data_IF_723461323587
#
_entry.id   IF_723461323587
#
_cell.length_a   1.000
_cell.length_b   1.000
_cell.length_c   1.000
_cell.angle_alpha   90.00
_cell.angle_beta   90.00
_cell.angle_gamma   90.00
#
_symmetry.space_group_name_H-M   'P 1'
#
loop_
_entity.id
_entity.type
_entity.pdbx_description
1 polymer ?
#
# COMPACT_ATOMS: atom_id res chain seq x y z
N UNK A 1 7.65 -11.48 -11.25
CA UNK A 1 8.88 -11.69 -12.42
C UNK A 1 9.89 -13.02 -12.06
N UNK A 2 10.39 -13.60 -13.31
CA UNK A 2 11.65 -14.04 -13.09
C UNK A 2 12.13 -14.54 -14.34
N UNK A 3 13.46 -14.06 -14.12
CA UNK A 3 15.08 -14.07 -15.35
C UNK A 3 15.84 -14.64 -15.22
N UNK A 4 16.32 -15.21 -16.09
CA UNK A 4 17.52 -16.61 -16.21
C UNK A 4 18.22 -16.11 -17.72
N UNK A 5 19.39 -16.28 -17.77
CA UNK A 5 20.17 -16.86 -18.60
C UNK A 5 20.50 -18.25 -18.68
N UNK A 6 21.87 -18.80 -19.85
CA UNK A 6 21.92 -19.71 -20.46
C UNK A 6 23.22 -19.82 -19.93
N UNK A 7 23.91 -20.45 -19.22
CA UNK A 7 25.91 -20.30 -19.35
C UNK A 7 26.41 -21.60 -20.01
N UNK A 8 27.27 -21.34 -20.27
CA UNK A 8 28.34 -22.30 -20.87
C UNK A 8 27.58 -23.76 -20.93
N UNK A 9 27.32 -24.48 -19.81
CA UNK A 9 27.02 -25.80 -20.27
C UNK A 9 25.56 -25.96 -20.33
N UNK A 10 25.23 -25.40 -20.56
CA UNK A 10 23.30 -25.31 -20.58
C UNK A 10 22.83 -25.01 -19.25
N UNK A 11 23.27 -24.37 -17.67
CA UNK A 11 22.50 -24.69 -16.88
C UNK A 11 21.54 -23.35 -17.28
N UNK A 12 20.29 -23.40 -16.49
CA UNK A 12 20.04 -22.00 -15.83
C UNK A 12 20.75 -21.20 -14.47
N UNK A 13 21.01 -19.85 -14.70
CA UNK A 13 20.94 -18.94 -14.09
C UNK A 13 20.53 -17.67 -13.80
N UNK A 14 19.70 -18.15 -12.55
CA UNK A 14 18.39 -17.42 -12.27
C UNK A 14 18.98 -15.98 -11.61
N UNK A 15 18.50 -14.86 -12.01
CA UNK A 15 18.98 -13.29 -12.23
C UNK A 15 17.76 -12.75 -11.45
N UNK A 16 17.86 -11.91 -10.22
CA UNK A 16 17.37 -11.47 -9.54
C UNK A 16 16.46 -10.61 -10.44
N UNK A 17 14.92 -10.34 -10.34
CA UNK A 17 14.21 -9.30 -10.83
C UNK A 17 14.74 -7.74 -10.53
N UNK A 18 15.32 -7.31 -9.66
CA UNK A 18 16.10 -6.24 -8.94
C UNK A 18 16.87 -5.83 -9.95
N UNK A 19 17.90 -6.83 -10.51
CA UNK A 19 19.28 -6.92 -11.11
C UNK A 19 19.12 -6.96 -12.68
N UNK A 20 17.92 -6.91 -13.15
CA UNK A 20 17.64 -7.40 -14.84
C UNK A 20 17.11 -5.76 -14.95
N UNK A 21 17.72 -5.56 -15.90
CA UNK A 21 17.61 -4.20 -16.89
C UNK A 21 16.32 -4.56 -17.81
N UNK A 22 15.44 -3.94 -17.97
CA UNK A 22 14.23 -4.38 -19.16
C UNK A 22 14.06 -3.09 -19.49
N UNK A 23 14.04 -3.36 -21.12
CA UNK A 23 13.01 -2.83 -21.91
C UNK A 23 11.79 -3.18 -22.23
N UNK A 24 10.90 -2.06 -22.14
CA UNK A 24 9.41 -2.24 -22.38
C UNK A 24 8.83 -1.50 -23.68
N UNK A 25 7.50 -2.21 -24.09
CA UNK A 25 7.32 -1.80 -25.00
C UNK A 25 6.10 -0.77 -24.89
N UNK A 26 5.31 0.08 -26.02
CA UNK A 26 4.48 1.23 -25.77
C UNK A 26 2.97 0.69 -24.18
N UNK A 27 3.07 -0.63 -24.15
CA UNK A 27 2.17 -1.18 -23.99
C UNK A 27 2.72 -1.89 -22.48
N UNK A 28 3.57 -1.55 -22.16
CA UNK A 28 4.49 -1.62 -20.74
C UNK A 28 4.68 -3.01 -20.77
N UNK A 29 5.09 -4.05 -22.20
CA UNK A 29 5.27 -5.38 -22.23
C UNK A 29 6.81 -5.32 -22.11
N UNK A 30 7.52 -6.45 -21.76
CA UNK A 30 9.17 -6.74 -21.55
C UNK A 30 9.10 -7.12 -22.70
N UNK A 31 10.17 -6.78 -23.52
CA UNK A 31 10.65 -6.58 -24.86
C UNK A 31 11.84 -7.37 -24.95
N UNK A 32 12.96 -6.85 -23.95
CA UNK A 32 14.12 -7.33 -23.83
C UNK A 32 14.85 -7.05 -21.99
N UNK A 33 15.55 -7.84 -21.95
CA UNK A 33 16.13 -7.77 -20.17
C UNK A 33 17.75 -8.30 -20.74
N UNK A 34 18.47 -7.64 -20.14
CA UNK A 34 20.12 -7.79 -19.51
C UNK A 34 20.16 -7.49 -17.98
N UNK A 35 21.14 -8.52 -17.73
CA UNK A 35 22.13 -8.26 -16.50
C UNK A 35 22.97 -7.31 -17.02
N UNK A 36 23.83 -6.51 -15.69
CA UNK A 36 24.72 -5.95 -15.23
C UNK A 36 26.27 -6.47 -16.11
N UNK A 37 25.56 -7.35 -16.15
CA UNK A 37 27.02 -8.47 -16.43
C UNK A 37 26.93 -7.74 -18.10
N UNK A 38 26.12 -7.91 -18.67
CA UNK A 38 25.41 -7.90 -20.32
C UNK A 38 24.92 -9.15 -21.19
N UNK A 39 24.81 -10.13 -20.22
CA UNK A 39 23.67 -11.18 -20.41
C UNK A 39 22.82 -10.65 -20.98
N UNK A 40 22.07 -11.56 -22.23
CA UNK A 40 20.90 -11.14 -22.21
C UNK A 40 19.97 -12.26 -21.67
N UNK A 41 18.65 -11.95 -20.82
CA UNK A 41 18.03 -12.40 -20.23
C UNK A 41 16.97 -13.06 -20.62
N UNK A 42 16.14 -14.49 -20.35
CA UNK A 42 14.89 -14.96 -20.70
C UNK A 42 13.88 -14.50 -19.63
N UNK A 43 13.36 -13.98 -20.03
CA UNK A 43 11.78 -13.63 -19.08
C UNK A 43 10.67 -14.70 -19.53
N UNK A 44 10.70 -14.94 -18.17
CA UNK A 44 9.28 -16.19 -17.78
C UNK A 44 8.18 -16.11 -17.50
N UNK A 45 7.93 -14.54 -17.31
CA UNK A 45 6.67 -13.90 -17.24
C UNK A 45 6.76 -14.15 -15.43
N UNK A 46 5.44 -13.80 -15.16
CA UNK A 46 5.04 -14.01 -13.51
C UNK A 46 4.99 -15.36 -12.95
N UNK A 47 5.73 -15.47 -12.48
CA UNK A 47 5.84 -16.81 -11.31
C UNK A 47 6.14 -16.76 -9.65
N UNK A 48 5.64 -17.67 -9.06
CA UNK A 48 6.00 -18.11 -7.52
C UNK A 48 6.96 -17.50 -7.08
N UNK A 49 6.81 -16.66 -6.36
CA UNK A 49 8.56 -16.65 -5.66
C UNK A 49 9.67 -17.72 -4.96
N UNK A 50 10.64 -18.06 -5.25
CA UNK A 50 11.32 -19.15 -4.88
C UNK A 50 13.04 -18.57 -4.66
N UNK A 51 12.97 -19.46 -3.54
CA UNK A 51 14.68 -19.28 -3.30
C UNK A 51 15.75 -19.43 -4.47
N UNK A 52 15.20 -21.07 -5.06
CA UNK A 52 15.51 -21.84 -6.50
C UNK A 52 15.54 -20.62 -8.04
N UNK A 53 14.46 -19.94 -8.03
CA UNK A 53 14.79 -18.72 -9.15
C UNK A 53 14.90 -17.20 -8.85
N UNK A 54 16.15 -16.96 -7.69
CA UNK A 54 15.79 -15.78 -7.34
C UNK A 54 15.33 -14.95 -7.26
N UNK A 55 13.94 -14.74 -7.47
CA UNK A 55 12.71 -13.71 -7.73
C UNK A 55 12.07 -13.28 -6.24
N UNK A 56 12.53 -13.46 -5.06
CA UNK A 56 12.13 -13.46 -3.94
C UNK A 56 12.46 -11.80 -3.49
N UNK A 57 11.58 -11.44 -2.99
CA UNK A 57 11.89 -10.06 -2.30
C UNK A 57 12.12 -9.78 -0.86
N UNK A 58 13.42 -9.10 -0.36
CA UNK A 58 14.34 -9.60 0.82
C UNK A 58 13.35 -8.27 1.79
N UNK A 59 12.64 -8.59 2.67
CA UNK A 59 11.73 -7.97 3.40
C UNK A 59 12.86 -7.14 4.30
N UNK A 60 14.28 -7.35 4.83
CA UNK A 60 15.04 -7.00 5.56
C UNK A 60 15.37 -5.51 4.40
N UNK A 61 15.54 -5.50 3.38
CA UNK A 61 15.65 -4.28 2.42
C UNK A 61 14.35 -3.50 2.48
N UNK A 62 13.29 -4.33 2.13
CA UNK A 62 12.16 -3.14 2.12
C UNK A 62 11.74 -2.74 3.49
N UNK A 63 12.00 -3.78 4.91
CA UNK A 63 11.79 -2.98 5.86
C UNK A 63 12.80 -1.53 6.46
N UNK A 64 14.27 -1.85 5.93
CA UNK A 64 14.95 -0.53 5.99
C UNK A 64 14.72 0.20 5.11
N UNK A 65 13.94 0.53 3.78
CA UNK A 65 13.67 1.56 2.94
C UNK A 65 12.66 2.32 3.25
N UNK A 66 11.56 1.14 3.57
CA UNK A 66 10.60 1.88 3.78
C UNK A 66 9.12 1.89 5.35
N UNK A 67 10.15 1.02 6.17
CA UNK A 67 9.88 0.72 7.26
C UNK A 67 9.11 -0.45 7.86
N UNK A 68 8.86 -1.61 9.01
CA UNK A 68 8.27 -2.37 8.67
C UNK A 68 6.56 -2.09 8.78
N UNK A 69 6.38 -0.74 9.30
CA UNK A 69 4.34 -0.72 9.14
C UNK A 69 4.15 -0.73 7.80
N UNK A 70 4.60 0.12 7.16
CA UNK A 70 4.39 0.11 5.16
C UNK A 70 4.13 -0.90 4.73
N UNK A 71 5.54 -2.14 4.93
CA UNK A 71 5.10 -3.36 4.29
C UNK A 71 4.13 -4.16 4.49
N UNK A 72 3.93 -4.26 6.22
CA UNK A 72 2.92 -4.98 6.47
C UNK A 72 1.45 -4.06 5.99
N UNK A 73 1.32 -3.13 5.74
CA UNK A 73 0.08 -2.20 5.26
C UNK A 73 0.17 -2.90 3.97
N UNK A 74 0.72 -2.81 3.29
CA UNK A 74 1.17 -2.90 1.60
C UNK A 74 0.49 -5.03 1.57
N UNK A 75 1.12 -5.36 2.73
CA UNK A 75 0.83 -6.94 2.36
C UNK A 75 -0.73 -7.16 2.85
N UNK A 76 -1.40 -6.75 3.41
CA UNK A 76 -2.71 -6.38 3.98
C UNK A 76 -3.81 -5.79 3.22
N UNK A 77 -2.89 -5.14 2.45
CA UNK A 77 -4.29 -3.55 1.39
C UNK A 77 -3.95 -4.38 -0.01
N UNK A 78 -2.61 -4.86 -0.62
CA UNK A 78 -2.96 -5.14 -2.09
C UNK A 78 -3.35 -6.30 -2.78
N UNK A 79 -4.03 -7.37 -1.46
CA UNK A 79 -4.82 -8.81 -1.96
C UNK A 79 -5.42 -9.07 -0.92
N UNK A 80 -6.61 -9.77 -1.37
CA UNK A 80 -7.41 -10.55 -0.43
C UNK A 80 -6.43 -11.67 -0.02
N UNK A 81 -6.83 -12.26 1.49
CA UNK A 81 -5.51 -13.23 2.56
C UNK A 81 -5.90 -14.59 1.38
N UNK A 82 -6.78 -14.94 0.68
CA UNK A 82 -7.03 -16.00 -0.34
C UNK A 82 -6.40 -15.93 -1.80
N UNK A 83 -6.20 -14.92 -2.03
CA UNK A 83 -5.93 -14.54 -3.48
C UNK A 83 -4.09 -14.59 -3.56
N UNK A 84 -3.69 -14.42 -4.93
CA UNK A 84 -2.60 -14.46 -5.40
C UNK A 84 -1.77 -13.36 -5.18
N UNK A 85 -0.93 -12.10 -4.36
CA UNK A 85 -0.66 -11.08 -4.37
C UNK A 85 0.52 -11.42 -5.05
N UNK A 86 0.39 -10.34 -5.74
CA UNK A 86 1.49 -9.71 -6.81
C UNK A 86 2.16 -8.26 -6.20
N UNK A 87 3.42 -8.79 -6.03
CA UNK A 87 4.73 -7.49 -5.77
C UNK A 87 4.88 -6.52 -7.00
N UNK A 88 4.73 -4.95 -6.03
CA UNK A 88 4.18 -3.92 -6.86
C UNK A 88 5.03 -2.98 -6.03
N UNK A 89 6.62 -2.69 -5.88
CA UNK A 89 7.08 -1.61 -5.27
C UNK A 89 6.25 -0.27 -5.34
N UNK A 90 5.45 0.10 -6.92
CA UNK A 90 5.01 1.40 -6.12
C UNK A 90 3.56 1.49 -5.56
N UNK A 91 3.59 0.06 -5.26
CA UNK A 91 2.36 -0.05 -4.11
C UNK A 91 2.77 0.34 -2.29
N UNK A 92 3.88 -0.69 -2.51
CA UNK A 92 5.03 0.01 -1.29
C UNK A 92 5.01 1.04 -1.06
N UNK A 93 5.17 1.89 -2.17
CA UNK A 93 5.46 3.73 -1.81
C UNK A 93 4.30 4.05 -1.56
N UNK A 94 2.87 3.83 -2.01
CA UNK A 94 1.60 4.23 -2.14
C UNK A 94 1.38 4.02 -0.73
N UNK A 95 1.57 2.84 -0.05
CA UNK A 95 1.25 2.53 1.14
C UNK A 95 1.98 3.37 2.28
N UNK A 96 3.09 3.68 1.87
CA UNK A 96 4.03 4.56 3.25
C UNK A 96 3.93 5.64 2.44
N UNK A 97 3.12 6.61 1.61
CA UNK A 97 2.72 7.93 1.33
C UNK A 97 1.21 8.06 2.16
N UNK A 98 0.70 6.69 2.22
CA UNK A 98 -1.23 6.79 2.97
C UNK A 98 -0.24 6.99 4.72
N UNK A 99 0.70 6.67 5.05
CA UNK A 99 0.92 6.36 6.56
C UNK A 99 1.76 7.65 7.04
N UNK A 100 2.03 8.16 5.95
CA UNK A 100 2.68 9.83 6.08
C UNK A 100 1.66 10.90 6.62
N UNK A 101 0.74 10.61 5.69
CA UNK A 101 -0.82 11.61 5.30
C UNK A 101 -1.33 11.18 6.64
N UNK A 102 -1.74 10.29 7.23
CA UNK A 102 -2.49 9.55 8.56
C UNK A 102 -1.78 10.54 9.75
N UNK A 103 -0.34 10.15 9.54
CA UNK A 103 0.48 10.85 10.81
C UNK A 103 0.02 12.08 10.89
N UNK A 104 0.63 12.65 9.81
CA UNK A 104 0.54 14.23 9.32
C UNK A 104 -1.07 15.02 10.14
N UNK A 105 -1.71 14.10 9.53
CA UNK A 105 -3.26 14.36 10.16
C UNK A 105 -3.67 14.49 11.47
N UNK A 106 -3.09 13.45 12.01
CA UNK A 106 -3.29 13.32 13.44
C UNK A 106 -2.91 14.23 14.47
N UNK A 107 -1.32 14.54 13.81
CA UNK A 107 -0.09 14.95 14.59
C UNK A 107 -0.53 16.55 13.91
N UNK A 108 -1.06 17.62 13.50
CA UNK A 108 -1.57 19.09 13.14
C UNK A 108 -2.65 19.03 13.94
N UNK A 109 -3.29 17.86 14.10
CA UNK A 109 -4.93 17.76 15.01
C UNK A 109 -4.64 17.67 16.14
N UNK A 110 -3.50 17.19 16.76
CA UNK A 110 -3.43 17.02 18.35
C UNK A 110 -2.44 17.79 18.56
N UNK A 111 -1.25 19.14 17.39
CA UNK A 111 -0.89 19.93 17.68
C UNK A 111 -1.85 21.50 18.42
N UNK A 112 -2.68 21.35 17.83
CA UNK A 112 -3.96 22.64 17.93
C UNK A 112 -4.42 22.53 19.51
N UNK A 113 -3.87 22.01 19.93
CA UNK A 113 -4.48 21.40 21.30
C UNK A 113 -5.60 20.68 21.39
N UNK A 114 -6.26 21.04 22.97
CA UNK A 114 -7.54 20.23 23.27
C UNK A 114 -8.63 20.87 22.70
N UNK A 115 -9.48 19.77 22.59
CA UNK A 115 -10.90 20.08 21.52
C UNK A 115 -12.12 20.16 22.39
N UNK A 116 -13.28 21.13 22.37
CA UNK A 116 -14.18 21.38 23.29
C UNK A 116 -15.36 19.84 23.17
N UNK A 117 -15.81 19.79 23.92
CA UNK A 117 -16.84 18.38 23.56
C UNK A 117 -17.90 18.49 22.69
N UNK A 118 -18.12 17.79 21.76
CA UNK A 118 -19.14 17.93 20.57
C UNK A 118 -20.54 17.91 21.54
N UNK A 119 -20.76 18.88 20.42
CA UNK A 119 -22.15 19.21 21.21
C UNK A 119 -22.96 18.73 19.45
N UNK A 120 -23.77 17.76 19.63
CA UNK A 120 -24.32 17.24 18.40
C UNK A 120 -25.51 17.78 18.23
N UNK A 121 -26.20 18.55 18.81
CA UNK A 121 -27.59 19.62 18.35
C UNK A 121 -26.96 20.66 17.65
N UNK A 122 -25.92 21.03 17.95
CA UNK A 122 -25.46 22.56 17.35
C UNK A 122 -24.43 22.18 15.95
N UNK A 123 -24.45 20.86 15.56
CA UNK A 123 -23.97 20.68 14.09
C UNK A 123 -24.51 20.91 13.37
N UNK A 124 -24.02 21.66 11.94
CA UNK A 124 -24.32 21.78 10.84
C UNK A 124 -24.72 19.84 10.02
N UNK A 125 -25.58 20.55 8.65
CA UNK A 125 -25.39 19.56 8.15
C UNK A 125 -24.33 18.61 7.46
N UNK A 126 -23.72 19.54 6.87
CA UNK A 126 -21.95 18.98 6.68
C UNK A 126 -21.45 17.95 7.33
N UNK A 127 -21.52 19.03 8.94
CA UNK A 127 -20.59 18.03 9.98
C UNK A 127 -21.75 17.32 10.24
N UNK A 128 -22.74 16.58 10.61
CA UNK A 128 -23.51 15.90 10.41
C UNK A 128 -23.39 14.17 9.60
N UNK A 129 -23.34 15.17 8.48
CA UNK A 129 -22.60 14.04 7.39
C UNK A 129 -21.70 13.51 7.18
N UNK A 130 -20.89 14.04 7.78
CA UNK A 130 -19.01 13.54 8.24
C UNK A 130 -19.11 12.67 8.91
N UNK A 131 -19.98 13.06 10.28
CA UNK A 131 -19.85 12.18 11.27
C UNK A 131 -20.79 11.06 11.19
N UNK A 132 -21.41 11.21 10.22
CA UNK A 132 -22.44 9.83 9.63
C UNK A 132 -21.35 9.01 9.38
N UNK A 133 -20.29 9.40 7.68
CA UNK A 133 -19.52 8.71 7.16
C UNK A 133 -18.04 8.45 8.22
N UNK A 134 -18.05 8.80 9.15
CA UNK A 134 -16.96 8.47 10.51
C UNK A 134 -17.85 7.22 10.89
N UNK A 135 -19.13 7.09 11.47
CA UNK A 135 -19.43 6.49 11.98
C UNK A 135 -19.93 4.73 11.21
N UNK A 136 -20.04 5.14 10.15
CA UNK A 136 -20.42 4.02 8.91
C UNK A 136 -18.97 3.35 8.86
N UNK A 137 -17.68 4.44 8.82
CA UNK A 137 -16.30 3.61 8.28
C UNK A 137 -16.19 2.57 9.67
N UNK A 138 -15.80 3.15 11.04
CA UNK A 138 -15.84 2.41 11.72
C UNK A 138 -16.85 1.39 12.01
N UNK A 139 -18.20 1.03 11.73
CA UNK A 139 -18.76 -0.03 11.56
C UNK A 139 -18.38 -1.35 10.44
N UNK A 140 -18.41 -0.72 9.29
CA UNK A 140 -17.73 -1.22 8.20
C UNK A 140 -16.02 -1.98 8.95
N UNK A 141 -15.44 -0.86 8.81
CA UNK A 141 -13.48 -1.48 9.56
C UNK A 141 -13.90 -2.71 10.64
N UNK A 142 -15.01 -2.41 11.25
CA UNK A 142 -15.19 -3.38 12.82
C UNK A 142 -15.77 -4.69 12.12
N UNK A 143 -16.71 -4.81 11.28
CA UNK A 143 -17.10 -5.79 10.75
C UNK A 143 -15.45 -6.64 9.50
N UNK A 144 -15.40 -5.92 8.99
CA UNK A 144 -14.33 -6.34 7.77
C UNK A 144 -13.71 -6.71 8.86
N UNK A 145 -12.42 -6.57 9.62
CA UNK A 145 -11.57 -7.01 10.52
C UNK A 145 -11.96 -7.67 11.57
N UNK A 146 -12.97 -7.31 12.14
CA UNK A 146 -13.19 -8.97 13.02
C UNK A 146 -14.27 -9.60 12.81
N UNK A 147 -14.80 -10.09 11.69
CA UNK A 147 -15.65 -11.13 11.19
C UNK A 147 -15.35 -11.51 10.08
N UNK A 148 -15.30 -10.71 8.69
CA UNK A 148 -15.01 -11.20 7.70
C UNK A 148 -13.25 -11.32 7.19
N UNK A 149 -12.69 -10.78 7.78
CA UNK A 149 -11.03 -10.61 7.69
C UNK A 149 -10.88 -10.05 5.96
N UNK A 150 -11.51 -8.83 5.94
CA UNK A 150 -11.13 -8.16 4.42
C UNK A 150 -10.30 -7.37 4.93
N UNK A 151 -8.86 -7.63 5.02
CA UNK A 151 -8.24 -6.17 5.47
C UNK A 151 -8.06 -4.89 4.08
N UNK A 152 -7.75 -5.85 2.73
CA UNK A 152 -7.73 -4.74 1.69
C UNK A 152 -9.14 -3.45 1.78
N UNK A 153 -10.53 -4.30 2.50
CA UNK A 153 -11.69 -3.51 1.86
C UNK A 153 -11.50 -2.39 3.32
N UNK A 154 -11.28 -2.97 4.49
CA UNK A 154 -10.90 -1.68 5.51
C UNK A 154 -9.86 -0.79 5.58
N UNK A 155 -8.92 -0.94 4.62
CA UNK A 155 -8.34 -0.22 4.49
C UNK A 155 -8.61 1.08 3.63
N UNK A 156 -8.98 0.07 2.76
CA UNK A 156 -9.76 1.05 1.59
C UNK A 156 -10.99 2.02 1.87
N UNK A 157 -11.71 1.59 3.21
CA UNK A 157 -12.31 2.68 3.35
C UNK A 157 -11.70 3.71 4.43
N UNK A 158 -10.93 3.17 4.86
CA UNK A 158 -9.79 4.05 6.08
C UNK A 158 -9.58 5.49 5.29
N UNK A 159 -8.59 4.89 3.47
CA UNK A 159 -8.29 5.89 2.71
C UNK A 159 -9.06 6.90 2.37
N UNK A 160 -10.52 6.41 1.82
CA UNK A 160 -11.51 6.82 1.57
C UNK A 160 -11.81 8.25 2.82
N UNK A 161 -12.16 7.51 3.37
CA UNK A 161 -12.48 8.89 4.91
C UNK A 161 -11.62 9.42 5.41
N UNK A 162 -10.24 9.45 4.57
CA UNK A 162 -8.96 10.18 5.30
C UNK A 162 -9.40 11.07 4.25
N UNK A 163 -9.68 10.88 2.95
CA UNK A 163 -9.70 12.05 1.74
C UNK A 163 -10.68 13.13 2.29
N UNK A 164 -11.89 12.27 2.67
CA UNK A 164 -12.69 13.43 3.06
C UNK A 164 -12.47 14.62 4.26
N UNK A 165 -12.03 13.89 5.22
CA UNK A 165 -11.37 14.30 6.42
C UNK A 165 -10.29 15.84 6.27
N UNK A 166 -9.23 15.36 5.43
CA UNK A 166 -8.54 16.12 4.37
C UNK A 166 -9.09 17.62 3.91
N UNK A 167 -10.43 17.04 3.83
CA UNK A 167 -11.24 18.65 2.40
C UNK A 167 -12.16 18.92 3.96
N UNK A 168 -12.43 18.46 5.36
CA UNK A 168 -13.45 19.09 6.40
C UNK A 168 -12.69 20.43 6.23
N UNK A 169 -13.31 21.20 7.21
CA UNK A 169 -12.97 22.35 7.68
C UNK A 169 -12.31 21.89 9.19
N UNK A 170 -11.72 23.03 9.95
CA UNK A 170 -10.64 22.66 10.93
C UNK A 170 -10.40 23.83 12.01
N UNK A 171 -11.23 25.08 11.81
CA UNK A 171 -11.38 26.40 12.15
C UNK A 171 -12.26 26.11 13.17
N UNK A 172 -13.54 25.69 13.11
CA UNK A 172 -14.35 25.43 13.94
C UNK A 172 -14.24 24.94 15.23
N UNK A 173 -14.69 25.29 16.28
CA UNK A 173 -14.50 24.69 17.24
C UNK A 173 -15.35 22.85 17.39
N UNK A 174 -16.45 22.56 16.99
CA UNK A 174 -17.42 21.82 16.80
C UNK A 174 -16.57 21.32 15.35
N UNK A 175 -15.54 21.46 14.37
CA UNK A 175 -15.10 20.96 13.34
C UNK A 175 -13.81 19.72 14.05
N UNK A 176 -13.60 20.62 14.74
CA UNK A 176 -12.37 19.90 15.23
C UNK A 176 -12.93 18.67 16.71
N UNK A 177 -14.04 18.86 17.18
CA UNK A 177 -14.24 17.82 18.08
C UNK A 177 -14.84 16.70 17.51
N UNK A 178 -15.32 16.37 15.96
CA UNK A 178 -15.80 15.68 15.20
C UNK A 178 -14.61 14.53 14.83
#
# INVERSE_FOLDING_TARGET
DAFYYVGENGERNWVSPVDAIVERDEKGRIVKAKDAAGHELVYTGMSKMSKSKNNGIDPQVMVERYGADTVRLFMMFASPADMTLEWQESGVEGANRFLKRVWKLVYEHTAKGDVAALNVDALTEDQKALRRDVHKTIAKVTDDIGRRQTFNTAIAAIMELMNKLAKAPTDGEQDRAL
#
